data_IF_906209999875
#
_entry.id   IF_906209999875
#
_cell.length_a   1.000
_cell.length_b   1.000
_cell.length_c   1.000
_cell.angle_alpha   90.00
_cell.angle_beta   90.00
_cell.angle_gamma   90.00
#
_symmetry.space_group_name_H-M   'P 1'
#
loop_
_entity.id
_entity.type
_entity.pdbx_description
1 polymer ?
#
# COMPACT_ATOMS: atom_id res chain seq x y z
N UNK A 1 13.33 -19.19 12.65
CA UNK A 1 12.78 -18.44 11.36
C UNK A 1 13.43 -17.19 11.08
N UNK A 2 14.24 -16.74 10.37
CA UNK A 2 15.08 -15.76 10.03
C UNK A 2 13.31 -14.73 9.43
N UNK A 3 13.29 -13.62 10.36
CA UNK A 3 12.33 -12.87 9.71
C UNK A 3 13.12 -12.37 8.37
N UNK A 4 12.53 -12.48 7.03
CA UNK A 4 13.06 -12.29 5.94
C UNK A 4 12.78 -10.81 5.80
N UNK A 5 13.83 -9.76 5.50
CA UNK A 5 14.02 -8.63 5.48
C UNK A 5 12.90 -8.26 4.38
N UNK A 6 11.94 -7.69 4.56
CA UNK A 6 10.85 -7.66 3.05
C UNK A 6 11.80 -6.51 2.36
N UNK A 7 11.81 -6.96 1.35
CA UNK A 7 12.20 -5.72 -0.07
C UNK A 7 11.27 -4.83 -0.30
N UNK A 8 11.60 -3.74 -0.72
CA UNK A 8 10.80 -2.78 -1.11
C UNK A 8 9.65 -3.16 -2.61
N UNK A 9 10.52 -4.13 -3.01
CA UNK A 9 9.39 -4.51 -4.75
C UNK A 9 8.47 -5.73 -3.57
N UNK A 10 8.81 -6.46 -2.59
CA UNK A 10 7.69 -7.41 -1.92
C UNK A 10 6.32 -6.65 -1.37
N UNK A 11 7.37 -5.04 -0.63
CA UNK A 11 5.74 -4.15 -0.33
C UNK A 11 5.08 -3.47 -1.55
N UNK A 12 5.91 -3.70 -2.64
CA UNK A 12 5.21 -2.53 -3.64
C UNK A 12 4.08 -3.89 -4.88
N UNK A 13 4.32 -5.07 -4.73
CA UNK A 13 3.72 -5.76 -4.89
C UNK A 13 2.62 -6.32 -3.90
N UNK A 14 2.89 -6.12 -2.38
CA UNK A 14 1.69 -6.16 -1.53
C UNK A 14 0.42 -5.06 -2.01
N UNK A 15 1.29 -3.94 -1.79
CA UNK A 15 0.33 -2.50 -1.50
C UNK A 15 -0.76 -2.92 -3.17
N UNK A 16 0.30 -3.02 -4.12
CA UNK A 16 -0.33 -2.94 -5.68
C UNK A 16 -1.61 -4.03 -5.51
N UNK A 17 -1.43 -5.21 -4.85
CA UNK A 17 -2.26 -6.33 -4.72
C UNK A 17 -3.60 -6.34 -3.74
N UNK A 18 -3.15 -5.73 -2.99
CA UNK A 18 -4.39 -5.21 -2.12
C UNK A 18 -5.70 -3.72 -2.63
N UNK A 19 -4.16 -2.55 -3.26
CA UNK A 19 -5.08 -2.16 -4.22
C UNK A 19 -5.82 -2.59 -5.17
N UNK A 20 -5.43 -3.58 -6.17
CA UNK A 20 -6.07 -4.12 -6.86
C UNK A 20 -7.16 -4.95 -6.73
N UNK A 21 -7.07 -5.73 -5.74
CA UNK A 21 -8.95 -6.48 -5.42
C UNK A 21 -9.64 -5.73 -4.74
N UNK A 22 -8.94 -4.13 -4.40
CA UNK A 22 -10.36 -3.39 -3.72
C UNK A 22 -10.80 -2.60 -4.89
N UNK A 23 -10.17 -2.10 -6.09
CA UNK A 23 -10.62 -1.45 -6.86
C UNK A 23 -11.21 -2.59 -8.64
N UNK A 24 -10.97 -3.54 -8.34
CA UNK A 24 -11.27 -5.01 -9.17
C UNK A 24 -10.21 -4.42 -10.96
N UNK A 25 -9.24 -4.22 -10.59
CA UNK A 25 -7.96 -4.49 -11.68
C UNK A 25 -6.71 -5.33 -11.48
N UNK A 26 -5.71 -5.89 -12.39
CA UNK A 26 -4.66 -6.60 -12.23
C UNK A 26 -3.18 -5.62 -11.26
N UNK A 27 -2.93 -5.99 -10.28
CA UNK A 27 -1.96 -5.32 -9.72
C UNK A 27 -0.45 -4.85 -10.43
N UNK A 28 -0.11 -5.33 -11.51
CA UNK A 28 0.75 -5.11 -12.70
C UNK A 28 -0.18 -3.94 -13.66
N UNK A 29 -1.26 -3.49 -13.77
CA UNK A 29 -2.08 -2.35 -14.23
C UNK A 29 -1.34 -0.72 -13.35
N UNK A 30 -1.06 -1.63 -12.25
CA UNK A 30 -1.32 -0.47 -11.15
C UNK A 30 0.58 0.28 -11.21
N UNK A 31 0.84 1.00 -11.74
CA UNK A 31 2.23 2.50 -11.98
C UNK A 31 2.11 2.28 -9.91
N UNK A 32 3.53 3.00 -9.73
CA UNK A 32 4.43 3.72 -8.45
C UNK A 32 4.00 4.99 -8.68
N UNK A 33 3.71 5.52 -9.96
CA UNK A 33 3.37 7.17 -10.02
C UNK A 33 2.28 7.45 -10.14
N UNK A 34 0.96 6.63 -10.32
CA UNK A 34 -0.34 6.99 -10.06
C UNK A 34 -1.32 7.27 -8.56
N UNK A 35 -2.04 8.00 -8.62
CA UNK A 35 -2.65 8.41 -7.61
C UNK A 35 -3.82 7.46 -7.27
N UNK A 36 -4.05 7.03 -6.23
CA UNK A 36 -5.46 6.09 -5.72
C UNK A 36 -6.42 7.32 -5.80
N UNK A 37 -6.67 7.84 -5.53
CA UNK A 37 -7.57 9.13 -5.19
C UNK A 37 -7.78 10.26 -6.71
N UNK A 38 -6.42 10.91 -7.45
CA UNK A 38 -7.27 11.36 -8.05
C UNK A 38 -7.03 10.37 -9.29
N UNK A 39 -6.18 9.52 -9.68
CA UNK A 39 -6.40 8.54 -11.23
C UNK A 39 -7.09 7.58 -11.21
N UNK A 40 -7.41 6.67 -10.16
CA UNK A 40 -8.25 5.55 -9.84
C UNK A 40 -9.66 6.01 -9.35
N UNK A 41 -9.89 7.25 -8.76
CA UNK A 41 -11.02 7.92 -7.66
C UNK A 41 -11.49 7.11 -6.97
N UNK A 42 -10.36 6.30 -6.39
CA UNK A 42 -10.86 5.67 -5.14
C UNK A 42 -11.13 6.93 -3.39
N UNK A 43 -12.46 5.81 -3.14
CA UNK A 43 -13.18 6.86 -2.25
C UNK A 43 -12.32 6.51 -0.84
N UNK A 44 -13.15 7.12 0.51
CA UNK A 44 -12.51 7.05 1.66
C UNK A 44 -12.71 5.81 2.20
N UNK A 45 -14.03 4.85 1.31
CA UNK A 45 -14.42 3.80 1.83
C UNK A 45 -13.42 2.76 1.51
N UNK A 46 -13.04 2.91 0.35
CA UNK A 46 -11.55 1.73 -0.26
C UNK A 46 -10.71 1.90 -0.01
N UNK A 47 -10.35 3.20 0.43
CA UNK A 47 -9.14 3.66 1.51
C UNK A 47 -9.10 3.36 2.69
N UNK A 48 -10.24 2.80 3.87
CA UNK A 48 -9.88 2.29 4.68
C UNK A 48 -9.77 0.70 4.54
N UNK A 49 -10.36 0.01 3.52
CA UNK A 49 -10.45 -0.86 3.11
C UNK A 49 -9.05 -1.29 2.73
N UNK A 50 -8.93 -0.70 1.44
CA UNK A 50 -6.95 -0.81 1.38
C UNK A 50 -6.31 -0.58 2.32
N UNK A 51 -6.46 -0.05 3.53
CA UNK A 51 -5.25 0.18 4.54
C UNK A 51 -5.25 -0.94 5.92
N UNK A 52 -6.89 -1.91 5.47
CA UNK A 52 -6.87 -2.85 6.53
C UNK A 52 -6.87 -4.04 6.05
N UNK A 53 -6.44 -4.48 4.97
CA UNK A 53 -5.97 -5.44 3.72
C UNK A 53 -4.40 -4.83 4.26
N UNK A 54 -3.74 -4.33 3.71
CA UNK A 54 -2.31 -3.93 4.33
C UNK A 54 -1.73 -3.74 5.41
N UNK A 55 -2.51 -3.27 6.45
CA UNK A 55 -2.48 -3.46 7.78
C UNK A 55 -2.04 -5.37 8.08
N UNK A 56 -3.23 -5.72 7.74
CA UNK A 56 -3.16 -7.23 7.83
C UNK A 56 -1.93 -8.17 7.30
N UNK A 57 -1.38 -7.78 6.04
CA UNK A 57 -0.51 -8.64 4.99
C UNK A 57 0.82 -8.05 5.59
N UNK A 58 1.23 -6.56 6.21
CA UNK A 58 2.73 -6.28 6.26
C UNK A 58 2.72 -6.21 7.90
N UNK A 59 1.72 -6.88 8.69
CA UNK A 59 1.16 -6.48 10.28
C UNK A 59 2.05 -5.14 10.96
N UNK A 60 1.89 -4.37 9.96
CA UNK A 60 2.23 -3.02 10.46
C UNK A 60 0.62 -2.34 10.65
N UNK A 61 0.19 -1.09 11.45
CA UNK A 61 -0.24 -0.20 11.37
C UNK A 61 -0.03 1.11 10.67
N UNK A 62 -1.42 1.32 9.59
CA UNK A 62 -1.43 2.11 8.54
C UNK A 62 -2.80 2.88 9.19
N UNK A 63 -2.64 4.56 9.37
CA UNK A 63 -3.69 4.94 9.18
C UNK A 63 -4.34 5.96 8.26
N UNK A 64 -5.64 5.98 7.89
CA UNK A 64 -5.95 6.10 6.58
C UNK A 64 -5.63 7.31 6.02
N UNK A 65 -5.39 8.47 7.19
CA UNK A 65 -4.98 9.50 6.89
C UNK A 65 -3.45 9.40 6.20
N UNK A 66 -2.37 8.14 6.68
CA UNK A 66 -1.12 8.36 5.61
C UNK A 66 -1.32 8.03 4.55
N UNK A 67 -2.31 6.99 4.31
CA UNK A 67 -2.82 6.95 2.57
C UNK A 67 -3.48 7.67 1.92
N UNK A 68 -4.01 8.86 2.82
CA UNK A 68 -4.37 10.31 2.08
C UNK A 68 -3.79 11.35 1.46
N UNK A 69 -2.29 10.83 2.64
CA UNK A 69 -1.29 11.44 2.05
C UNK A 69 -0.48 11.18 1.54
N UNK A 70 -0.28 10.48 1.31
CA UNK A 70 0.49 9.27 -0.07
C UNK A 70 -0.01 9.70 -1.66
N UNK A 71 0.51 10.60 -2.20
CA UNK A 71 0.42 11.36 -3.23
C UNK A 71 0.05 9.93 -4.89
N UNK A 72 1.08 9.13 -4.29
CA UNK A 72 1.12 7.98 -5.71
C UNK A 72 1.26 6.48 -4.87
N UNK A 73 1.13 5.57 -4.99
CA UNK A 73 1.26 4.16 -4.95
C UNK A 73 2.49 4.17 -4.12
N UNK A 74 3.83 4.64 -5.14
CA UNK A 74 5.08 4.08 -5.06
C UNK A 74 5.36 5.28 -3.84
N UNK A 75 4.68 6.27 -3.34
CA UNK A 75 5.10 6.87 -1.80
C UNK A 75 4.20 6.02 -0.65
N UNK A 76 3.11 5.38 -1.26
CA UNK A 76 2.63 4.94 0.05
C UNK A 76 3.91 3.71 0.06
N UNK A 77 4.17 2.77 -0.72
CA UNK A 77 5.31 1.99 -0.65
C UNK A 77 6.35 2.04 0.19
N UNK A 78 6.95 3.47 -0.31
CA UNK A 78 7.95 4.17 0.99
C UNK A 78 7.97 4.26 2.28
N UNK A 79 6.81 4.75 2.32
CA UNK A 79 6.02 5.27 3.75
C UNK A 79 6.54 3.58 4.24
N UNK A 80 5.68 2.45 3.60
CA UNK A 80 5.55 1.70 4.42
C UNK A 80 6.84 0.62 4.76
N UNK A 81 7.91 0.62 3.91
CA UNK A 81 9.43 0.43 3.79
C UNK A 81 9.98 0.90 4.72
N UNK A 82 9.98 2.49 5.08
CA UNK A 82 10.06 3.25 5.88
C UNK A 82 9.60 2.79 7.72
N UNK A 83 8.39 2.61 7.87
CA UNK A 83 8.18 2.21 9.20
C UNK A 83 8.31 0.78 9.38
N UNK A 84 8.28 -0.27 8.72
CA UNK A 84 8.77 -1.60 8.07
C UNK A 84 10.14 -1.54 9.16
N UNK A 85 11.69 -0.93 8.66
CA UNK A 85 12.38 -0.92 8.78
C UNK A 85 12.83 0.12 10.53
N UNK A 86 11.55 0.80 10.75
CA UNK A 86 11.29 0.94 11.90
C UNK A 86 11.63 0.19 13.22
N UNK A 87 10.64 -0.55 12.82
CA UNK A 87 10.23 -1.20 14.07
C UNK A 87 11.30 -2.99 13.56
N UNK A 88 12.40 -2.82 12.91
CA UNK A 88 13.34 -3.95 12.77
C UNK A 88 14.43 -4.07 14.10
#
# INVERSE_FOLDING_TARGET
MSTPTRTRDEIAHTVRTAIADVIGTEPEEIGDDVSLVADYGVDSLELMDIGARLEKALEVRIEVRDLTLAETVGHAVDLLDERLRERS
#
